data_IF_637233933502
#
_entry.id   IF_637233933502
#
_cell.length_a   1.000
_cell.length_b   1.000
_cell.length_c   1.000
_cell.angle_alpha   90.00
_cell.angle_beta   90.00
_cell.angle_gamma   90.00
#
_symmetry.space_group_name_H-M   'P 1'
#
loop_
_entity.id
_entity.type
_entity.pdbx_description
1 polymer ?
#
# COMPACT_ATOMS: atom_id res chain seq x y z
N UNK A 1 65.47 18.56 21.75
CA UNK A 1 64.17 19.55 20.84
C UNK A 1 63.22 19.29 20.19
N UNK A 2 62.31 18.78 20.91
CA UNK A 2 60.94 17.97 20.41
C UNK A 2 59.69 18.58 21.65
N UNK A 3 59.25 19.77 21.32
CA UNK A 3 57.98 20.21 22.05
C UNK A 3 57.52 21.29 21.74
N UNK A 4 57.75 21.78 20.92
CA UNK A 4 56.88 22.72 19.89
C UNK A 4 56.40 22.83 18.88
N UNK A 5 56.12 21.41 17.95
CA UNK A 5 55.02 21.38 17.13
C UNK A 5 53.81 20.32 17.70
N UNK A 6 53.59 20.00 19.29
CA UNK A 6 52.87 19.50 19.27
C UNK A 6 51.74 20.24 19.95
N UNK A 7 51.77 21.35 20.79
CA UNK A 7 51.38 22.70 21.17
C UNK A 7 50.76 23.28 20.15
N UNK A 8 50.97 23.54 18.68
CA UNK A 8 50.03 24.26 17.77
C UNK A 8 48.92 23.17 17.34
N UNK A 9 49.51 21.91 16.89
CA UNK A 9 48.62 20.77 16.63
C UNK A 9 47.36 20.67 17.22
N UNK A 10 47.69 20.96 18.68
CA UNK A 10 46.61 21.29 19.74
C UNK A 10 45.56 22.74 19.73
N UNK A 11 46.35 23.48 19.49
CA UNK A 11 45.76 24.75 19.28
C UNK A 11 44.72 25.10 17.85
N UNK A 12 45.40 24.89 17.12
CA UNK A 12 44.40 24.56 16.14
C UNK A 12 43.70 23.95 15.50
N UNK A 13 43.54 22.28 16.50
CA UNK A 13 42.34 21.62 16.53
C UNK A 13 41.37 22.15 17.51
N UNK A 14 42.05 23.18 18.89
CA UNK A 14 40.62 23.88 19.49
C UNK A 14 40.33 25.00 18.93
N UNK A 15 40.80 25.75 18.05
CA UNK A 15 40.56 26.75 17.38
C UNK A 15 39.19 26.42 16.30
N UNK A 16 39.29 25.22 15.60
CA UNK A 16 38.33 24.86 14.68
C UNK A 16 37.24 24.62 15.41
N UNK A 17 37.53 23.65 16.78
CA UNK A 17 36.24 22.98 17.23
C UNK A 17 35.59 24.28 18.19
N UNK A 18 36.21 25.69 18.58
CA UNK A 18 35.45 26.82 18.90
C UNK A 18 34.73 27.70 17.42
N UNK A 19 35.42 27.55 16.37
CA UNK A 19 34.49 27.79 15.40
C UNK A 19 33.36 27.40 15.04
N UNK A 20 33.62 26.00 15.53
CA UNK A 20 32.12 24.82 14.74
C UNK A 20 31.39 24.98 15.95
N UNK A 21 31.87 25.47 16.57
CA UNK A 21 30.40 25.45 17.69
C UNK A 21 29.90 26.59 17.93
N UNK A 22 30.88 27.81 17.63
CA UNK A 22 30.28 29.23 16.80
C UNK A 22 29.24 28.89 15.69
N UNK A 23 29.39 28.46 14.86
CA UNK A 23 28.75 28.11 13.29
C UNK A 23 27.16 27.76 13.59
N UNK A 24 27.33 26.24 15.09
CA UNK A 24 26.74 26.23 15.43
C UNK A 24 25.31 26.63 16.27
N UNK A 25 25.65 27.85 16.78
CA UNK A 25 25.55 28.60 17.99
C UNK A 25 24.57 29.94 16.63
N UNK A 26 24.79 30.25 15.89
CA UNK A 26 24.93 31.33 14.62
C UNK A 26 23.42 30.35 13.96
N UNK A 27 23.59 28.94 13.65
CA UNK A 27 22.44 28.22 12.99
C UNK A 27 21.59 28.34 13.67
N UNK A 28 21.45 27.94 15.23
CA UNK A 28 20.25 28.11 16.21
C UNK A 28 19.79 29.60 16.56
N UNK A 29 20.19 30.34 16.69
CA UNK A 29 20.09 32.00 16.14
C UNK A 29 18.92 32.11 15.65
N UNK A 30 19.51 31.85 14.07
CA UNK A 30 18.85 32.26 13.19
C UNK A 30 17.70 31.09 12.65
N UNK A 31 17.59 29.82 13.20
CA UNK A 31 16.22 29.48 13.37
C UNK A 31 16.02 29.80 14.37
N UNK A 32 15.57 30.50 15.20
CA UNK A 32 14.58 30.86 16.48
C UNK A 32 14.36 32.15 15.96
N UNK A 33 15.19 32.95 15.26
CA UNK A 33 14.57 34.11 14.89
C UNK A 33 13.31 33.89 13.58
N UNK A 34 14.26 32.61 12.68
CA UNK A 34 12.90 32.91 12.05
C UNK A 34 11.48 31.67 12.63
N UNK A 35 12.09 30.92 13.39
CA UNK A 35 10.53 30.09 13.92
C UNK A 35 9.25 31.60 14.79
N UNK A 36 10.17 32.32 15.95
CA UNK A 36 9.29 33.60 15.94
C UNK A 36 8.98 34.54 14.93
N UNK A 37 9.84 35.00 13.68
CA UNK A 37 8.72 35.56 12.85
C UNK A 37 7.70 34.75 12.16
N UNK A 38 7.89 33.35 11.96
CA UNK A 38 6.49 32.65 11.68
C UNK A 38 5.53 32.82 12.54
N UNK A 39 5.49 32.79 13.79
CA UNK A 39 4.63 32.61 14.42
C UNK A 39 3.91 34.04 15.32
N UNK A 40 4.87 34.79 14.83
CA UNK A 40 4.31 35.94 14.92
C UNK A 40 3.47 36.68 13.78
N UNK A 41 3.86 36.82 12.47
CA UNK A 41 3.48 37.19 11.42
C UNK A 41 2.53 35.82 10.69
N UNK A 42 2.76 34.74 10.48
CA UNK A 42 2.38 33.62 9.96
C UNK A 42 2.64 34.24 8.21
N UNK A 43 2.15 33.12 7.47
CA UNK A 43 2.69 33.85 5.98
C UNK A 43 1.88 34.56 5.19
N UNK A 44 1.55 36.03 6.08
CA UNK A 44 1.00 37.32 5.33
C UNK A 44 1.19 38.13 3.79
N UNK A 45 2.76 37.96 3.94
CA UNK A 45 3.23 39.00 2.79
C UNK A 45 4.17 38.34 2.21
N UNK A 46 4.82 38.48 0.73
CA UNK A 46 5.78 38.04 -0.14
C UNK A 46 7.06 39.16 0.68
N UNK A 47 6.95 40.03 1.33
CA UNK A 47 8.66 40.19 1.86
C UNK A 47 8.54 39.47 3.19
N UNK A 48 7.37 39.39 4.06
CA UNK A 48 8.00 38.29 5.41
C UNK A 48 8.16 37.35 5.11
N UNK A 49 7.69 36.50 4.03
CA UNK A 49 8.01 34.99 3.77
C UNK A 49 9.42 34.99 3.13
N UNK A 50 10.08 36.05 2.54
CA UNK A 50 11.24 36.15 1.86
C UNK A 50 12.57 36.70 2.60
N UNK A 51 12.09 36.95 4.37
CA UNK A 51 12.58 37.20 5.29
C UNK A 51 12.84 36.21 6.27
N UNK A 52 11.69 35.11 6.34
CA UNK A 52 11.73 33.75 6.88
C UNK A 52 12.47 33.04 6.34
N UNK A 53 12.07 32.82 4.96
CA UNK A 53 13.20 32.33 3.98
C UNK A 53 14.53 32.18 3.46
N UNK A 54 15.00 33.94 4.26
CA UNK A 54 16.57 33.96 4.45
C UNK A 54 16.86 33.37 5.34
N UNK A 55 15.83 34.07 6.47
CA UNK A 55 16.36 33.38 7.91
C UNK A 55 17.04 31.72 8.14
N UNK A 56 15.85 30.92 7.84
CA UNK A 56 15.67 29.70 7.71
C UNK A 56 17.40 28.77 6.71
N UNK A 57 17.40 30.33 5.68
CA UNK A 57 18.74 29.65 4.53
C UNK A 57 19.92 30.17 5.25
N UNK A 58 20.05 30.96 6.18
CA UNK A 58 21.39 30.76 6.76
C UNK A 58 21.73 30.03 8.22
N UNK A 59 20.31 29.56 8.57
CA UNK A 59 20.61 28.41 9.33
C UNK A 59 21.31 27.16 8.81
N UNK A 60 20.46 26.58 8.18
CA UNK A 60 21.07 25.77 7.68
C UNK A 60 22.59 25.83 7.31
N UNK A 61 22.56 26.94 6.53
CA UNK A 61 24.30 27.11 5.71
C UNK A 61 25.22 26.95 6.61
N UNK A 62 25.25 28.06 7.42
CA UNK A 62 25.59 28.12 9.60
C UNK A 62 25.91 26.30 9.58
N UNK A 63 25.36 25.61 9.52
CA UNK A 63 24.89 24.01 10.27
C UNK A 63 24.16 23.19 9.00
N UNK A 64 25.24 22.29 8.54
CA UNK A 64 24.56 22.07 7.35
C UNK A 64 24.23 20.50 7.73
N UNK A 65 24.61 20.15 9.39
CA UNK A 65 24.12 18.76 9.81
C UNK A 65 23.12 18.53 10.74
N UNK A 66 22.39 20.06 11.32
CA UNK A 66 21.37 20.28 11.83
C UNK A 66 20.06 20.34 10.99
N UNK A 67 19.40 18.46 11.24
CA UNK A 67 18.43 18.75 10.75
C UNK A 67 17.34 19.76 10.73
N UNK A 68 16.72 20.07 12.16
CA UNK A 68 15.80 21.02 12.33
C UNK A 68 15.80 22.26 11.79
N UNK A 69 17.54 23.17 11.03
CA UNK A 69 17.66 24.05 10.44
C UNK A 69 16.61 23.67 8.74
N UNK A 70 17.11 22.25 7.93
CA UNK A 70 16.91 21.82 7.04
C UNK A 70 15.39 21.55 7.26
N UNK A 71 14.53 21.07 8.17
CA UNK A 71 13.49 20.58 7.90
C UNK A 71 12.52 21.74 8.32
N UNK A 72 13.03 22.90 9.01
CA UNK A 72 12.47 24.27 9.15
C UNK A 72 12.31 24.70 7.52
N UNK A 73 13.35 24.58 7.23
CA UNK A 73 13.45 25.52 5.43
C UNK A 73 12.07 24.65 4.88
N UNK A 74 12.57 23.33 5.19
CA UNK A 74 11.49 22.50 3.94
C UNK A 74 10.13 22.97 4.12
N UNK A 75 9.83 22.82 5.32
CA UNK A 75 8.11 23.31 5.67
C UNK A 75 7.73 24.47 5.55
N UNK A 76 8.90 25.78 5.45
CA UNK A 76 8.43 26.97 5.05
C UNK A 76 7.86 26.54 3.36
N UNK A 77 9.09 26.43 2.54
CA UNK A 77 8.84 26.22 1.04
C UNK A 77 7.93 25.31 0.63
N UNK A 78 7.59 24.06 1.42
CA UNK A 78 6.00 23.28 1.47
C UNK A 78 5.13 24.22 1.28
N UNK A 79 4.86 25.15 2.84
CA UNK A 79 3.71 26.18 3.03
C UNK A 79 3.54 27.43 2.08
N UNK A 80 5.04 27.81 1.47
CA UNK A 80 5.00 28.83 0.82
C UNK A 80 4.17 28.63 -0.96
N UNK A 81 4.21 27.29 -0.98
CA UNK A 81 3.71 26.41 -2.07
C UNK A 81 2.15 26.69 -2.33
N UNK A 82 1.69 26.38 -1.04
CA UNK A 82 -0.10 26.47 -0.74
C UNK A 82 -0.30 28.33 -0.92
N UNK A 83 0.91 29.15 -0.04
CA UNK A 83 0.24 30.33 -0.21
C UNK A 83 0.18 30.63 -1.62
N UNK A 84 1.10 30.61 -2.62
CA UNK A 84 1.30 30.82 -3.87
C UNK A 84 -0.21 30.57 -4.55
N UNK A 85 -0.27 29.05 -4.60
CA UNK A 85 -1.22 28.50 -5.42
C UNK A 85 -2.68 29.29 -5.00
N UNK A 86 -2.94 29.82 -3.71
CA UNK A 86 -4.08 30.36 -3.36
C UNK A 86 -3.81 31.91 -4.22
N UNK A 87 -3.01 32.33 -4.15
CA UNK A 87 -2.65 33.97 -5.07
C UNK A 87 -2.97 33.40 -6.46
N UNK A 88 -2.85 32.37 -7.27
CA UNK A 88 -2.16 31.97 -8.53
C UNK A 88 -3.92 32.30 -8.62
N UNK A 89 -5.10 31.62 -8.52
CA UNK A 89 -6.29 31.24 -8.33
C UNK A 89 -6.86 32.98 -8.73
N UNK A 90 -5.88 34.46 -8.17
CA UNK A 90 -7.02 35.56 -8.21
C UNK A 90 -6.54 36.34 -9.56
N UNK A 91 -5.36 35.65 -10.37
CA UNK A 91 -4.49 36.14 -11.52
C UNK A 91 -4.48 36.08 -12.90
N UNK A 92 -5.30 36.77 -13.68
CA UNK A 92 -4.71 36.50 -14.92
C UNK A 92 -4.01 35.53 -15.55
N UNK A 93 -4.23 34.83 -16.86
CA UNK A 93 -2.97 34.29 -17.47
C UNK A 93 -1.63 34.91 -17.84
N UNK A 94 -2.33 36.03 -18.20
CA UNK A 94 -1.51 36.80 -19.70
C UNK A 94 -0.72 37.98 -18.67
N UNK A 95 -0.44 38.15 -17.35
CA UNK A 95 0.00 38.81 -16.57
C UNK A 95 1.40 38.32 -16.52
N UNK A 96 2.55 39.41 -16.73
CA UNK A 96 3.97 39.44 -16.41
C UNK A 96 3.79 38.60 -14.89
N UNK A 97 3.37 39.14 -13.92
CA UNK A 97 3.40 38.73 -12.70
C UNK A 97 3.04 37.36 -12.33
N UNK A 98 1.83 36.74 -13.48
CA UNK A 98 1.31 35.84 -13.22
C UNK A 98 3.31 34.76 -13.27
N UNK A 99 3.75 34.99 -14.41
CA UNK A 99 5.03 34.38 -15.16
C UNK A 99 6.39 34.20 -13.50
N UNK A 100 6.16 35.67 -13.23
CA UNK A 100 7.28 35.79 -11.55
C UNK A 100 6.42 34.81 -10.73
N UNK A 101 4.95 34.55 -10.70
CA UNK A 101 4.82 33.84 -9.29
C UNK A 101 4.62 32.26 -9.59
N UNK A 102 4.66 31.81 -10.93
CA UNK A 102 5.00 30.38 -11.13
C UNK A 102 6.69 29.99 -11.02
N UNK A 103 7.53 31.16 -11.69
CA UNK A 103 8.87 30.74 -11.33
C UNK A 103 9.21 30.86 -9.27
N UNK A 104 8.64 31.52 -8.88
CA UNK A 104 8.66 31.53 -7.31
C UNK A 104 8.20 30.01 -6.83
N UNK A 105 7.10 29.79 -7.53
CA UNK A 105 6.51 28.41 -7.24
C UNK A 105 7.50 27.35 -7.21
N UNK A 106 8.10 27.23 -8.66
CA UNK A 106 8.70 26.09 -9.17
C UNK A 106 9.75 26.08 -7.97
N UNK A 107 10.41 27.32 -7.88
CA UNK A 107 11.86 27.60 -7.02
C UNK A 107 11.34 26.69 -5.44
N UNK A 108 10.01 26.84 -4.85
CA UNK A 108 10.01 26.83 -3.56
C UNK A 108 9.82 25.52 -3.89
N UNK A 109 8.57 25.12 -4.75
CA UNK A 109 8.49 23.38 -4.76
C UNK A 109 10.00 22.43 -4.92
N UNK A 110 11.70 22.88 -5.95
CA UNK A 110 12.27 22.52 -5.56
C UNK A 110 13.11 22.59 -4.33
N UNK A 111 13.12 23.90 -3.67
CA UNK A 111 13.76 24.05 -2.43
C UNK A 111 13.23 23.46 -1.12
N UNK A 112 11.77 22.95 -1.26
CA UNK A 112 10.78 22.22 -0.71
C UNK A 112 11.30 20.36 -0.41
N UNK A 113 11.15 20.16 -1.96
CA UNK A 113 11.80 18.79 -2.16
C UNK A 113 13.36 18.64 -1.57
N UNK A 114 14.32 19.30 -2.16
CA UNK A 114 15.89 19.22 -1.51
C UNK A 114 15.93 19.07 0.09
N UNK A 115 15.33 20.26 0.67
CA UNK A 115 15.33 20.80 2.10
C UNK A 115 14.63 19.03 2.81
N UNK A 116 13.48 18.52 2.13
CA UNK A 116 13.01 17.69 2.64
C UNK A 116 13.65 16.12 2.74
N UNK A 117 14.32 16.25 1.60
CA UNK A 117 15.20 14.93 1.37
C UNK A 117 16.58 15.03 2.16
N UNK A 118 17.00 16.34 2.98
CA UNK A 118 18.44 16.11 4.03
C UNK A 118 18.10 16.32 5.15
N UNK A 119 16.90 17.02 5.07
CA UNK A 119 15.68 16.45 6.59
C UNK A 119 15.66 14.96 6.63
N UNK A 120 15.25 14.26 5.66
CA UNK A 120 15.15 12.54 6.15
C UNK A 120 16.45 11.56 6.54
N UNK A 121 16.83 12.65 5.59
CA UNK A 121 18.76 11.85 5.74
C UNK A 121 19.40 12.08 7.27
N UNK A 122 19.10 13.10 7.69
CA UNK A 122 19.73 13.81 8.76
C UNK A 122 18.52 13.27 10.41
N UNK A 123 17.23 12.82 10.16
CA UNK A 123 16.25 12.60 11.00
C UNK A 123 16.80 11.51 12.01
N UNK A 124 15.81 11.52 13.00
CA UNK A 124 15.61 10.49 13.64
C UNK A 124 14.03 9.66 12.97
N UNK A 125 13.65 8.38 13.12
CA UNK A 125 12.68 8.03 12.52
C UNK A 125 11.41 8.45 13.08
N UNK A 126 10.90 9.48 14.44
CA UNK A 126 10.04 9.76 14.36
C UNK A 126 9.44 10.91 13.22
N UNK A 127 10.63 11.98 12.92
CA UNK A 127 9.98 12.90 12.50
C UNK A 127 9.96 12.61 9.81
N UNK A 128 10.70 11.07 10.38
CA UNK A 128 10.70 10.55 9.02
C UNK A 128 9.80 10.04 7.95
N UNK A 129 8.45 10.05 9.01
CA UNK A 129 7.54 9.49 8.23
C UNK A 129 6.48 10.79 7.91
N UNK A 130 6.81 11.88 8.80
CA UNK A 130 5.76 13.06 8.24
C UNK A 130 6.43 13.70 7.08
N UNK A 131 8.13 13.81 6.89
CA UNK A 131 8.52 14.50 5.65
C UNK A 131 8.84 13.28 4.82
N UNK A 132 8.40 12.29 4.59
CA UNK A 132 8.24 11.38 3.68
C UNK A 132 6.96 11.36 2.27
N UNK A 133 5.84 11.52 4.06
CA UNK A 133 4.54 12.01 3.73
C UNK A 133 4.61 13.17 2.49
N UNK A 134 5.62 14.07 3.30
CA UNK A 134 5.01 14.95 2.55
C UNK A 134 5.70 15.67 1.25
N UNK A 135 6.93 14.70 0.94
CA UNK A 135 8.01 14.75 -0.11
C UNK A 135 6.69 13.84 -1.47
N UNK A 136 5.90 12.30 -0.89
CA UNK A 136 4.70 12.00 -1.33
C UNK A 136 4.04 13.08 -2.30
N UNK A 137 3.26 14.00 -1.04
CA UNK A 137 2.38 14.96 -2.09
C UNK A 137 3.10 15.63 -2.41
N UNK A 138 4.31 16.28 -2.35
CA UNK A 138 4.89 17.01 -3.74
C UNK A 138 5.11 16.07 -4.99
N UNK A 139 5.38 14.79 -4.76
CA UNK A 139 5.66 13.88 -6.24
C UNK A 139 4.63 13.66 -6.66
N UNK A 140 3.32 13.50 -6.25
CA UNK A 140 2.09 13.20 -6.44
C UNK A 140 1.38 14.09 -7.29
N UNK A 141 1.34 15.48 -6.71
CA UNK A 141 0.94 16.71 -7.55
C UNK A 141 1.89 17.33 -8.22
N UNK A 142 2.80 17.77 -7.98
CA UNK A 142 3.83 18.06 -8.84
C UNK A 142 5.25 17.88 -9.82
N UNK A 143 5.18 16.37 -9.67
CA UNK A 143 6.12 15.44 -10.24
C UNK A 143 5.60 15.71 -11.48
N UNK A 144 4.58 15.80 -12.53
CA UNK A 144 4.71 15.85 -13.82
C UNK A 144 6.13 17.15 -14.61
N UNK A 145 5.63 18.31 -13.54
CA UNK A 145 6.58 19.71 -13.32
C UNK A 145 8.46 18.94 -14.03
N UNK A 146 9.05 18.83 -15.22
CA UNK A 146 10.58 18.72 -15.49
C UNK A 146 11.52 19.12 -14.41
N UNK A 147 11.28 20.11 -13.76
CA UNK A 147 12.59 20.20 -12.50
C UNK A 147 12.19 19.62 -11.69
N UNK A 148 10.54 19.64 -10.91
CA UNK A 148 10.14 19.10 -9.66
C UNK A 148 10.84 17.42 -10.17
N UNK A 149 10.34 16.62 -11.05
CA UNK A 149 11.02 15.30 -11.25
C UNK A 149 12.72 15.30 -11.24
N UNK A 150 13.21 15.94 -11.53
CA UNK A 150 14.59 15.99 -11.48
C UNK A 150 15.25 16.20 -10.25
N UNK A 151 14.65 16.82 -9.47
CA UNK A 151 15.05 17.42 -8.20
C UNK A 151 14.52 16.06 -7.25
N UNK A 152 13.81 15.38 -7.10
CA UNK A 152 12.79 14.19 -6.88
C UNK A 152 13.78 13.06 -7.22
N UNK A 153 14.15 12.50 -8.87
CA UNK A 153 15.30 11.74 -8.77
C UNK A 153 16.41 11.82 -8.43
N UNK A 154 17.20 12.82 -8.51
CA UNK A 154 18.58 13.02 -7.64
C UNK A 154 18.37 12.43 -6.25
N UNK A 155 17.38 13.45 -5.76
CA UNK A 155 17.08 13.20 -4.06
C UNK A 155 16.59 11.55 -3.61
N UNK A 156 16.20 11.02 -4.86
CA UNK A 156 15.71 9.45 -4.47
C UNK A 156 17.18 8.78 -4.42
N UNK A 157 18.16 8.86 -4.95
CA UNK A 157 19.40 8.23 -5.22
C UNK A 157 20.17 8.44 -3.76
N UNK A 158 19.74 9.58 -3.07
CA UNK A 158 20.40 10.03 -1.84
C UNK A 158 19.84 9.39 -0.25
N UNK A 159 18.66 8.85 -0.48
CA UNK A 159 18.19 8.31 0.30
C UNK A 159 18.26 6.61 1.08
N UNK A 160 18.41 6.15 1.88
CA UNK A 160 18.16 4.89 2.17
C UNK A 160 16.78 3.89 1.69
N UNK A 161 17.41 2.77 1.64
CA UNK A 161 15.62 2.69 0.63
C UNK A 161 14.74 2.13 1.46
N UNK A 162 15.16 1.52 3.04
CA UNK A 162 14.41 1.47 3.65
C UNK A 162 13.15 2.65 4.53
N UNK A 163 13.56 3.69 4.30
CA UNK A 163 12.54 5.14 4.17
C UNK A 163 11.44 4.45 3.51
N UNK A 164 11.19 4.44 2.37
CA UNK A 164 10.22 4.08 1.59
C UNK A 164 9.24 2.93 2.07
N UNK A 165 9.90 2.32 2.61
CA UNK A 165 8.90 0.98 3.62
C UNK A 165 8.00 1.66 4.11
N UNK A 166 8.69 2.73 5.16
CA UNK A 166 7.34 3.31 6.05
C UNK A 166 6.13 4.19 4.91
N UNK A 167 6.14 4.21 3.80
CA UNK A 167 5.27 4.83 3.08
C UNK A 167 4.83 3.44 1.92
N UNK A 168 5.03 2.48 1.55
CA UNK A 168 4.68 1.69 0.98
C UNK A 168 3.34 1.43 0.39
N UNK A 169 2.29 1.49 1.42
CA UNK A 169 0.97 1.28 1.16
C UNK A 169 0.77 2.73 0.16
N UNK A 170 1.08 4.20 0.36
CA UNK A 170 1.17 4.96 -0.71
C UNK A 170 1.64 4.98 -1.91
N UNK A 171 2.36 4.60 -1.89
CA UNK A 171 3.36 3.86 -2.96
C UNK A 171 2.11 2.98 -4.31
N UNK A 172 1.91 2.12 -3.37
CA UNK A 172 1.21 0.95 -4.30
C UNK A 172 -0.65 1.82 -4.74
N UNK A 173 -0.99 2.34 -3.67
CA UNK A 173 -2.16 3.04 -4.35
C UNK A 173 -2.11 4.19 -5.00
N UNK A 174 -0.65 4.52 -5.59
CA UNK A 174 -0.71 5.39 -7.02
C UNK A 174 0.17 4.54 -8.40
N UNK A 175 0.53 3.03 -7.87
CA UNK A 175 1.43 2.73 -8.94
C UNK A 175 0.29 2.57 -10.22
N UNK A 176 -0.46 3.05 -10.47
CA UNK A 176 -1.40 3.24 -11.86
C UNK A 176 -1.81 4.44 -11.59
N UNK A 177 -1.06 5.47 -11.49
CA UNK A 177 -0.80 7.01 -11.74
C UNK A 177 -1.26 6.99 -13.56
N UNK A 178 -2.29 8.13 -14.05
CA UNK A 178 -2.20 8.60 -15.00
C UNK A 178 -0.99 9.16 -15.55
N UNK A 179 -0.14 10.15 -14.52
CA UNK A 179 1.15 11.10 -14.72
C UNK A 179 2.23 10.23 -15.21
N UNK A 180 2.62 10.41 -16.67
CA UNK A 180 3.61 9.54 -16.81
C UNK A 180 4.91 9.58 -15.96
N UNK A 181 5.28 10.67 -16.07
CA UNK A 181 6.52 11.23 -15.24
C UNK A 181 6.60 10.36 -14.14
N UNK A 182 5.37 10.58 -12.95
CA UNK A 182 5.36 10.40 -11.55
C UNK A 182 4.98 8.51 -11.68
N UNK A 183 4.34 8.22 -12.49
CA UNK A 183 4.48 6.61 -12.91
C UNK A 183 5.92 6.02 -13.01
N UNK A 184 6.67 6.37 -14.10
CA UNK A 184 7.98 6.58 -14.26
C UNK A 184 8.85 6.11 -13.02
N UNK A 185 8.86 7.22 -12.06
CA UNK A 185 9.33 7.70 -10.79
C UNK A 185 8.40 6.35 -9.86
N UNK A 186 7.59 5.79 -9.39
CA UNK A 186 6.76 5.31 -8.61
C UNK A 186 7.63 3.71 -9.06
N UNK A 187 7.35 3.53 -10.63
CA UNK A 187 8.00 1.89 -10.61
C UNK A 187 9.51 2.13 -10.70
N UNK A 188 10.16 2.21 -10.83
CA UNK A 188 11.65 2.62 -10.78
C UNK A 188 11.70 2.52 -9.35
N UNK A 189 11.50 3.32 -8.05
CA UNK A 189 11.33 3.04 -7.06
C UNK A 189 10.95 1.75 -6.31
N UNK A 190 9.56 1.01 -6.97
CA UNK A 190 8.94 -0.05 -6.64
C UNK A 190 10.13 -1.06 -6.72
N UNK A 191 10.92 -1.18 -7.42
CA UNK A 191 11.91 -1.88 -8.57
C UNK A 191 12.95 -1.94 -7.82
N UNK A 192 13.63 -1.07 -6.73
CA UNK A 192 14.97 -0.85 -6.47
C UNK A 192 14.27 -1.25 -5.50
N UNK A 193 12.94 -0.95 -4.36
CA UNK A 193 12.55 -1.97 -3.47
C UNK A 193 12.39 -3.22 -3.37
N UNK A 194 11.84 -3.56 -4.38
CA UNK A 194 11.72 -5.19 -4.74
C UNK A 194 13.26 -5.62 -4.63
N UNK A 195 14.39 -5.08 -5.31
CA UNK A 195 15.61 -6.01 -5.34
C UNK A 195 16.24 -5.99 -4.02
N UNK A 196 16.27 -5.02 -3.09
CA UNK A 196 16.72 -5.45 -1.57
C UNK A 196 16.09 -5.67 -0.52
N UNK A 197 14.35 -5.31 -0.64
CA UNK A 197 13.54 -6.04 0.31
C UNK A 197 12.06 -6.47 -0.40
N UNK A 198 12.11 -8.43 -0.91
CA UNK A 198 11.33 -8.61 -2.12
C UNK A 198 10.30 -8.41 -1.02
N UNK A 199 10.36 -9.33 0.27
CA UNK A 199 9.48 -9.86 1.02
C UNK A 199 8.26 -8.93 1.74
N UNK A 200 8.82 -7.28 1.54
CA UNK A 200 8.06 -6.16 2.37
C UNK A 200 7.17 -5.83 0.62
N UNK A 201 7.24 -6.11 -0.45
CA UNK A 201 6.47 -6.03 -1.63
C UNK A 201 5.74 -7.13 -1.74
N UNK A 202 5.86 -8.12 -1.70
CA UNK A 202 5.16 -9.33 -2.11
C UNK A 202 3.70 -9.07 -1.90
N UNK A 203 2.87 -8.97 -0.96
CA UNK A 203 1.82 -8.99 -0.77
C UNK A 203 1.28 -7.60 -1.39
N UNK A 204 1.46 -6.49 -0.53
CA UNK A 204 0.76 -5.55 -1.96
C UNK A 204 0.67 -5.71 -3.07
N UNK A 205 2.10 -6.35 -3.74
CA UNK A 205 2.13 -6.01 -5.21
C UNK A 205 0.69 -7.44 -5.89
N UNK A 206 0.73 -8.36 -4.91
CA UNK A 206 -0.23 -9.83 -5.25
C UNK A 206 -1.44 -9.06 -5.20
N UNK A 207 -2.02 -8.44 -4.15
CA UNK A 207 -3.53 -7.83 -4.10
C UNK A 207 -3.33 -7.08 -5.71
N UNK A 208 -2.47 -5.97 -5.81
CA UNK A 208 -2.74 -5.29 -6.69
C UNK A 208 -2.69 -5.77 -8.15
N UNK A 209 -2.13 -7.34 -8.12
CA UNK A 209 -2.58 -7.85 -9.53
C UNK A 209 -3.15 -8.24 -9.59
N UNK A 210 -4.23 -9.00 -8.87
CA UNK A 210 -5.71 -9.21 -8.86
C UNK A 210 -6.77 -8.77 -9.17
N UNK A 211 -6.46 -7.11 -9.08
CA UNK A 211 -7.01 -5.95 -9.40
C UNK A 211 -8.18 -6.04 -10.56
N UNK A 212 -9.50 -5.80 -10.62
CA UNK A 212 -10.34 -5.17 -11.73
C UNK A 212 -10.26 -4.48 -13.14
N UNK A 213 -9.02 -3.59 -11.93
CA UNK A 213 -8.52 -2.11 -12.57
C UNK A 213 -7.91 -3.16 -13.72
N UNK A 214 -7.35 -2.40 -15.10
CA UNK A 214 -6.71 -3.33 -15.82
C UNK A 214 -5.10 -2.76 -16.06
N UNK A 215 -5.07 -1.28 -15.44
CA UNK A 215 -3.52 -0.06 -15.65
C UNK A 215 -3.09 -0.71 -14.67
N UNK A 216 -3.90 -1.15 -13.22
CA UNK A 216 -2.95 -1.43 -11.69
C UNK A 216 -2.70 -3.04 -11.57
N UNK A 217 -2.92 -3.24 -12.64
CA UNK A 217 -2.99 -5.15 -12.59
C UNK A 217 -1.76 -5.01 -13.75
N UNK A 218 -1.98 -4.52 -14.65
CA UNK A 218 -0.69 -4.79 -15.53
C UNK A 218 0.55 -4.00 -15.06
N UNK A 219 0.42 -2.39 -14.04
CA UNK A 219 1.71 -1.91 -13.41
C UNK A 219 2.32 -2.88 -12.41
N UNK A 220 1.67 -3.25 -11.83
CA UNK A 220 1.52 -4.24 -10.75
C UNK A 220 2.74 -5.73 -11.15
N UNK A 221 1.81 -6.57 -12.02
CA UNK A 221 2.35 -7.24 -13.05
C UNK A 221 3.74 -7.27 -13.57
N UNK A 222 3.69 -6.10 -14.14
CA UNK A 222 5.23 -5.40 -14.31
C UNK A 222 6.12 -5.19 -13.56
N UNK A 223 6.30 -4.77 -12.24
CA UNK A 223 6.92 -4.89 -11.08
C UNK A 223 7.26 -6.54 -10.63
N UNK A 224 6.37 -7.30 -9.92
CA UNK A 224 6.23 -8.46 -9.97
C UNK A 224 7.03 -9.54 -10.78
N UNK A 225 6.87 -9.30 -12.55
CA UNK A 225 8.02 -9.56 -13.47
C UNK A 225 9.38 -9.77 -13.62
N UNK A 226 9.57 -8.24 -12.82
CA UNK A 226 10.83 -7.90 -12.61
C UNK A 226 11.28 -8.52 -11.80
N UNK A 227 11.08 -8.58 -10.12
CA UNK A 227 11.10 -8.96 -8.85
C UNK A 227 11.48 -10.71 -9.30
N UNK A 228 10.66 -11.59 -10.55
CA UNK A 228 10.66 -12.80 -10.59
C UNK A 228 12.20 -13.44 -10.84
N UNK A 229 13.00 -11.99 -11.86
CA UNK A 229 14.40 -12.66 -12.35
C UNK A 229 14.69 -12.91 -10.96
N UNK A 230 14.76 -12.53 -9.67
CA UNK A 230 16.14 -12.74 -8.74
C UNK A 230 14.96 -13.45 -7.48
N UNK A 231 14.21 -13.30 -7.39
CA UNK A 231 12.95 -13.78 -6.31
C UNK A 231 12.44 -14.87 -6.89
N UNK A 232 12.33 -15.65 -7.82
CA UNK A 232 11.22 -16.59 -8.44
C UNK A 232 10.27 -17.30 -7.23
N UNK A 233 11.23 -18.07 -6.63
CA UNK A 233 10.53 -18.86 -5.74
C UNK A 233 9.70 -18.50 -4.83
N UNK A 234 10.10 -16.96 -4.21
CA UNK A 234 9.51 -16.55 -3.50
C UNK A 234 8.50 -15.84 -3.68
N UNK A 235 8.18 -15.30 -5.04
CA UNK A 235 6.84 -15.00 -5.52
C UNK A 235 6.32 -15.88 -6.28
N UNK A 236 6.92 -17.02 -6.47
CA UNK A 236 5.67 -18.66 -7.21
C UNK A 236 5.21 -18.71 -5.60
N UNK A 237 5.78 -19.27 -4.45
CA UNK A 237 5.65 -19.81 -3.18
C UNK A 237 4.02 -18.63 -2.66
N UNK A 238 4.23 -16.92 -3.01
CA UNK A 238 3.16 -16.51 -2.43
C UNK A 238 1.72 -16.03 -2.86
N UNK A 239 2.14 -16.41 -4.44
CA UNK A 239 0.89 -16.62 -5.31
C UNK A 239 0.22 -17.55 -4.79
N UNK A 240 0.67 -19.08 -4.90
CA UNK A 240 -0.09 -20.29 -4.31
C UNK A 240 -0.59 -19.91 -2.94
N UNK A 241 -0.08 -19.25 -2.30
CA UNK A 241 -0.03 -18.90 -0.83
C UNK A 241 -1.65 -17.89 -0.84
N UNK A 242 -1.60 -16.82 -1.82
CA UNK A 242 -2.59 -15.77 -1.92
C UNK A 242 -3.90 -16.46 -2.92
N UNK A 243 -3.79 -17.30 -3.40
CA UNK A 243 -4.91 -17.97 -3.83
C UNK A 243 -5.75 -19.14 -3.16
N UNK A 244 -5.20 -19.70 -2.48
CA UNK A 244 -4.95 -21.15 -1.70
C UNK A 244 -5.71 -19.95 -0.97
N UNK A 245 -5.32 -18.92 0.30
CA UNK A 245 -5.62 -18.07 1.29
C UNK A 245 -7.22 -17.74 0.89
N UNK A 246 -7.34 -16.86 -0.18
CA UNK A 246 -8.72 -16.64 -0.75
C UNK A 246 -9.68 -17.64 -1.44
N UNK A 247 -9.36 -18.60 -1.49
CA UNK A 247 -9.86 -20.25 -1.40
C UNK A 247 -10.66 -20.60 -0.14
N UNK A 248 -9.56 -20.82 0.77
CA UNK A 248 -9.75 -21.23 2.20
C UNK A 248 -10.88 -19.93 2.73
N UNK A 249 -10.47 -18.35 2.66
CA UNK A 249 -11.50 -17.50 3.14
C UNK A 249 -13.08 -17.87 3.27
N UNK A 250 -13.09 -18.44 1.95
CA UNK A 250 -14.85 -18.68 1.53
C UNK A 250 -15.19 -19.95 0.67
N UNK A 251 -15.58 -20.74 1.26
CA UNK A 251 -16.14 -21.83 0.56
C UNK A 251 -16.78 -22.01 -0.24
N UNK A 252 -17.62 -22.72 -0.65
CA UNK A 252 -18.06 -23.02 -1.70
C UNK A 252 -19.58 -23.01 -1.11
N UNK A 253 -19.88 -23.75 -0.22
CA UNK A 253 -20.78 -24.17 0.84
C UNK A 253 -21.34 -22.48 1.61
N UNK A 254 -20.20 -21.50 2.09
CA UNK A 254 -20.37 -20.28 2.40
C UNK A 254 -20.61 -19.62 1.03
N UNK A 255 -20.11 -19.08 -0.14
CA UNK A 255 -20.61 -18.92 -1.15
C UNK A 255 -21.99 -18.93 -1.54
N UNK A 256 -22.08 -19.65 -2.31
CA UNK A 256 -23.72 -20.42 -1.93
C UNK A 256 -24.95 -20.44 -1.26
N UNK A 257 -24.86 -20.19 0.14
CA UNK A 257 -25.32 -19.96 1.07
C UNK A 257 -25.48 -18.40 1.03
N UNK A 258 -24.31 -17.77 1.01
CA UNK A 258 -24.61 -16.19 0.94
C UNK A 258 -24.95 -15.26 -0.59
N UNK A 259 -25.16 -16.48 -1.47
CA UNK A 259 -25.47 -15.61 -2.68
C UNK A 259 -27.51 -16.16 -2.69
N UNK A 260 -27.80 -17.70 -2.55
CA UNK A 260 -29.01 -17.81 -2.28
C UNK A 260 -29.59 -17.10 -1.17
N UNK A 261 -29.14 -16.71 -0.05
CA UNK A 261 -29.95 -15.84 1.01
C UNK A 261 -29.79 -14.62 0.29
N UNK A 262 -28.90 -13.80 -0.80
CA UNK A 262 -28.83 -12.48 -1.19
C UNK A 262 -29.97 -12.91 -2.61
N UNK A 263 -30.32 -13.38 -3.33
CA UNK A 263 -31.07 -13.98 -4.52
C UNK A 263 -32.53 -14.29 -3.62
N UNK A 264 -32.60 -14.77 -2.73
CA UNK A 264 -34.22 -14.99 -1.99
C UNK A 264 -34.95 -13.44 -1.54
N UNK A 265 -33.70 -12.81 -0.97
CA UNK A 265 -34.29 -11.59 -0.61
C UNK A 265 -35.03 -10.85 -1.70
N UNK A 266 -34.11 -10.71 -2.62
CA UNK A 266 -34.04 -9.84 -3.86
C UNK A 266 -35.78 -10.49 -4.92
N UNK A 267 -35.97 -11.99 -4.38
CA UNK A 267 -37.06 -12.59 -5.27
C UNK A 267 -38.63 -11.99 -4.39
N UNK A 268 -38.05 -12.43 -2.98
CA UNK A 268 -38.91 -12.17 -1.93
C UNK A 268 -39.31 -10.71 -1.65
N UNK A 269 -39.24 -9.72 -1.76
CA UNK A 269 -38.89 -8.66 -0.88
C UNK A 269 -39.21 -7.57 -2.31
N UNK A 270 -38.26 -7.46 -3.32
CA UNK A 270 -38.15 -6.68 -4.96
C UNK A 270 -38.92 -7.26 -5.75
N UNK A 271 -39.29 -8.71 -5.66
CA UNK A 271 -39.84 -9.01 -7.11
C UNK A 271 -38.82 -9.05 -8.35
N UNK A 272 -37.16 -8.57 -8.00
CA UNK A 272 -36.75 -8.57 -9.27
C UNK A 272 -35.92 -9.73 -9.51
N UNK A 273 -36.70 -10.08 -10.26
CA UNK A 273 -36.16 -11.57 -11.14
C UNK A 273 -34.75 -11.26 -11.79
N UNK A 274 -34.73 -9.74 -12.35
CA UNK A 274 -33.51 -9.77 -13.17
C UNK A 274 -31.87 -9.71 -12.48
N UNK A 275 -31.90 -9.05 -11.10
CA UNK A 275 -31.21 -9.08 -10.17
C UNK A 275 -30.93 -10.44 -9.49
N UNK A 276 -32.10 -11.03 -9.22
CA UNK A 276 -31.59 -12.53 -8.83
C UNK A 276 -30.64 -13.46 -10.06
N UNK A 277 -31.05 -13.29 -11.09
CA UNK A 277 -30.59 -13.90 -12.09
C UNK A 277 -29.39 -13.36 -11.83
N UNK A 278 -28.79 -12.48 -11.94
CA UNK A 278 -27.11 -11.81 -11.97
C UNK A 278 -26.28 -12.23 -10.78
N UNK A 279 -27.41 -12.62 -9.47
CA UNK A 279 -25.97 -13.10 -8.89
C UNK A 279 -25.95 -14.35 -8.40
N UNK A 280 -27.04 -15.63 -8.86
CA UNK A 280 -26.86 -16.91 -8.89
C UNK A 280 -26.01 -17.01 -10.81
N UNK A 281 -26.12 -16.35 -11.34
CA UNK A 281 -25.32 -16.36 -12.73
C UNK A 281 -23.80 -16.57 -12.32
N UNK A 282 -23.34 -15.47 -12.06
CA UNK A 282 -21.49 -15.77 -11.17
C UNK A 282 -21.34 -17.40 -10.49
N UNK A 283 -22.31 -17.97 -9.56
CA UNK A 283 -22.35 -18.96 -8.92
C UNK A 283 -21.93 -20.29 -9.34
N UNK A 284 -23.00 -20.32 -10.64
CA UNK A 284 -23.50 -21.32 -11.66
C UNK A 284 -21.94 -21.46 -12.46
N UNK A 285 -21.56 -20.72 -12.88
CA UNK A 285 -20.09 -20.29 -13.40
C UNK A 285 -19.32 -20.85 -13.16
N UNK A 286 -19.26 -20.69 -11.29
CA UNK A 286 -18.09 -21.26 -10.68
C UNK A 286 -18.06 -22.76 -10.89
N UNK A 287 -18.99 -23.48 -10.57
CA UNK A 287 -19.81 -24.80 -10.40
C UNK A 287 -19.18 -25.53 -12.01
N UNK A 288 -19.43 -24.52 -13.13
CA UNK A 288 -19.03 -25.53 -14.42
C UNK A 288 -17.95 -25.49 -14.93
N UNK A 289 -16.83 -24.65 -13.88
CA UNK A 289 -15.74 -24.63 -14.24
C UNK A 289 -15.24 -25.94 -13.43
N UNK A 290 -15.75 -26.39 -12.95
CA UNK A 290 -15.31 -27.83 -11.77
C UNK A 290 -14.92 -27.57 -10.54
N UNK A 291 -14.92 -29.14 -9.84
CA UNK A 291 -14.40 -29.50 -8.58
C UNK A 291 -12.55 -29.24 -8.63
N UNK A 292 -11.74 -28.39 -8.02
CA UNK A 292 -10.54 -28.36 -8.07
C UNK A 292 -10.08 -29.05 -6.78
N UNK A 293 -10.61 -29.24 -5.24
CA UNK A 293 -10.45 -29.89 -4.34
C UNK A 293 -11.39 -30.56 -3.92
N UNK A 294 -10.92 -31.13 -2.76
CA UNK A 294 -11.89 -32.52 -2.01
C UNK A 294 -12.92 -31.90 -1.88
N UNK A 295 -12.98 -30.66 -1.03
CA UNK A 295 -14.16 -30.41 -0.22
C UNK A 295 -14.99 -29.35 -1.37
N UNK A 296 -14.69 -29.40 -2.77
CA UNK A 296 -15.54 -29.13 -3.90
C UNK A 296 -16.23 -30.14 -4.21
N UNK A 297 -15.24 -31.16 -4.65
CA UNK A 297 -15.92 -32.52 -5.16
C UNK A 297 -16.79 -32.90 -3.87
N UNK A 298 -16.99 -32.99 -3.07
CA UNK A 298 -17.74 -33.51 -2.34
C UNK A 298 -19.41 -32.55 -2.13
N UNK A 299 -18.85 -31.16 -2.72
CA UNK A 299 -20.52 -30.08 -2.36
C UNK A 299 -20.57 -30.65 -4.12
N UNK A 300 -19.86 -30.70 -5.00
CA UNK A 300 -20.32 -31.40 -6.25
C UNK A 300 -21.21 -32.92 -6.02
N UNK A 301 -21.13 -33.69 -6.09
CA UNK A 301 -21.63 -34.88 -5.02
C UNK A 301 -22.74 -34.84 -4.22
N UNK A 302 -22.85 -33.94 -3.71
CA UNK A 302 -23.94 -33.82 -2.68
C UNK A 302 -25.48 -32.36 -3.40
N UNK A 303 -24.75 -31.46 -4.08
CA UNK A 303 -25.50 -30.44 -4.57
C UNK A 303 -25.68 -30.16 -5.67
N UNK A 304 -24.51 -30.75 -6.79
CA UNK A 304 -24.28 -30.28 -8.33
C UNK A 304 -25.77 -30.54 -8.99
N UNK A 305 -26.22 -31.85 -8.88
CA UNK A 305 -27.40 -32.34 -9.76
C UNK A 305 -28.38 -31.30 -9.76
N UNK A 306 -28.66 -31.32 -8.19
CA UNK A 306 -29.64 -30.08 -8.11
C UNK A 306 -29.67 -28.59 -8.59
N UNK A 307 -28.33 -27.87 -8.23
CA UNK A 307 -28.29 -27.39 -8.96
C UNK A 307 -28.05 -26.58 -10.35
N UNK A 308 -27.61 -27.64 -11.22
CA UNK A 308 -27.66 -27.73 -12.52
C UNK A 308 -28.74 -27.75 -13.12
N UNK A 309 -29.59 -28.78 -12.52
CA UNK A 309 -31.23 -28.65 -12.60
C UNK A 309 -31.88 -27.29 -12.82
N UNK A 310 -31.81 -26.75 -11.28
CA UNK A 310 -32.09 -25.63 -10.96
C UNK A 310 -31.86 -24.39 -11.96
N UNK A 311 -30.91 -24.61 -12.61
CA UNK A 311 -30.02 -23.60 -13.43
C UNK A 311 -30.69 -23.65 -14.77
N UNK A 312 -31.19 -24.95 -15.33
CA UNK A 312 -31.76 -25.05 -16.50
C UNK A 312 -32.76 -24.44 -16.78
N UNK A 313 -34.10 -24.67 -15.17
CA UNK A 313 -35.04 -24.12 -14.96
C UNK A 313 -34.73 -22.58 -15.24
N UNK A 314 -33.82 -21.96 -14.66
CA UNK A 314 -33.44 -20.24 -14.90
C UNK A 314 -33.15 -19.81 -16.45
N UNK A 315 -32.73 -21.16 -16.92
CA UNK A 315 -32.50 -20.58 -18.72
C UNK A 315 -33.69 -21.05 -19.38
N UNK A 316 -34.61 -21.63 -19.19
CA UNK A 316 -35.81 -22.14 -19.88
C UNK A 316 -36.60 -20.49 -19.57
N UNK A 317 -36.86 -20.41 -18.37
CA UNK A 317 -37.41 -18.88 -17.71
C UNK A 317 -37.02 -17.80 -18.77
N UNK A 318 -35.92 -17.50 -18.98
CA UNK A 318 -35.43 -16.80 -19.39
C UNK A 318 -35.89 -16.89 -21.28
N UNK A 319 -35.91 -17.70 -21.71
CA UNK A 319 -36.95 -17.90 -23.09
C UNK A 319 -38.14 -18.12 -22.75
N UNK A 320 -38.74 -18.57 -22.35
CA UNK A 320 -40.28 -18.56 -22.48
C UNK A 320 -40.96 -18.07 -21.60
N UNK A 321 -40.27 -17.16 -20.64
CA UNK A 321 -41.26 -16.40 -19.25
C UNK A 321 -42.28 -16.99 -18.95
N UNK A 322 -42.17 -18.13 -18.62
CA UNK A 322 -43.22 -19.23 -17.74
C UNK A 322 -42.77 -19.38 -16.01
N UNK A 323 -43.56 -18.49 -15.50
CA UNK A 323 -43.40 -18.64 -14.05
C UNK A 323 -43.15 -19.98 -13.37
N UNK A 324 -43.68 -21.04 -14.00
CA UNK A 324 -43.62 -22.27 -13.72
C UNK A 324 -42.36 -22.77 -13.17
N UNK A 325 -41.20 -22.48 -14.36
CA UNK A 325 -40.21 -23.03 -14.52
C UNK A 325 -39.29 -22.03 -13.42
N UNK A 326 -40.00 -20.94 -13.12
CA UNK A 326 -38.85 -20.15 -12.42
C UNK A 326 -39.10 -21.08 -10.63
N UNK A 327 -40.61 -20.99 -10.42
CA UNK A 327 -40.78 -21.57 -9.09
C UNK A 327 -39.94 -23.39 -8.96
N UNK A 328 -39.82 -23.89 -9.95
CA UNK A 328 -39.22 -25.04 -10.14
C UNK A 328 -37.83 -24.38 -9.26
N UNK A 329 -37.19 -24.15 -9.88
CA UNK A 329 -36.20 -23.64 -9.59
C UNK A 329 -35.41 -23.30 -8.35
N UNK A 330 -36.66 -22.87 -7.64
CA UNK A 330 -36.81 -22.05 -6.14
C UNK A 330 -36.88 -23.38 -5.41
N UNK A 331 -37.84 -24.26 -5.99
CA UNK A 331 -38.31 -25.23 -4.92
C UNK A 331 -36.56 -25.73 -4.40
N UNK A 332 -35.83 -26.29 -5.77
CA UNK A 332 -34.49 -26.97 -5.77
C UNK A 332 -33.32 -25.96 -4.89
N UNK A 333 -33.48 -24.84 -5.34
CA UNK A 333 -32.46 -24.01 -4.83
C UNK A 333 -32.72 -23.60 -3.01
N UNK A 334 -34.01 -23.79 -2.72
CA UNK A 334 -34.45 -23.74 -1.56
C UNK A 334 -34.31 -24.99 -0.62
N UNK A 335 -34.42 -26.11 -1.09
CA UNK A 335 -33.62 -27.35 -0.92
C UNK A 335 -32.38 -27.33 -0.62
N UNK A 336 -31.46 -26.95 -1.44
CA UNK A 336 -30.14 -26.57 -1.18
C UNK A 336 -29.69 -25.87 -0.34
N UNK A 337 -30.59 -24.32 -0.07
CA UNK A 337 -30.08 -23.55 0.83
C UNK A 337 -30.61 -24.03 2.62
N UNK A 338 -31.45 -25.07 2.43
CA UNK A 338 -31.87 -25.52 3.62
C UNK A 338 -30.61 -26.43 3.97
N UNK A 339 -30.24 -27.18 3.67
CA UNK A 339 -29.09 -28.13 3.60
C UNK A 339 -27.96 -27.45 3.27
N UNK A 340 -27.30 -26.58 3.25
CA UNK A 340 -26.17 -25.98 3.57
C UNK A 340 -26.73 -25.12 4.95
N UNK A 341 -27.36 -24.29 5.40
CA UNK A 341 -27.58 -23.99 6.21
C UNK A 341 -27.23 -24.99 7.43
N UNK A 342 -27.86 -26.25 7.37
CA UNK A 342 -27.62 -26.99 8.48
C UNK A 342 -26.21 -27.54 8.79
N UNK A 343 -25.54 -27.72 7.77
CA UNK A 343 -24.24 -28.62 7.41
C UNK A 343 -23.00 -27.40 7.93
N UNK A 344 -23.68 -25.99 7.50
CA UNK A 344 -22.82 -25.03 8.04
C UNK A 344 -22.64 -24.75 9.25
N UNK A 345 -23.92 -25.02 10.48
CA UNK A 345 -24.13 -25.01 11.91
C UNK A 345 -23.07 -26.06 12.65
N UNK A 346 -22.94 -26.75 11.46
CA UNK A 346 -22.06 -27.97 12.25
C UNK A 346 -20.99 -28.12 12.03
N UNK A 347 -20.43 -27.19 11.72
CA UNK A 347 -18.68 -27.01 10.95
C UNK A 347 -18.24 -26.42 11.91
N UNK A 348 -17.11 -27.05 12.60
CA UNK A 348 -16.53 -26.59 13.86
C UNK A 348 -14.90 -26.56 13.16
N UNK A 349 -14.60 -27.21 13.11
CA UNK A 349 -13.09 -27.54 12.23
C UNK A 349 -12.90 -27.53 10.49
N UNK A 350 -11.84 -27.26 10.01
CA UNK A 350 -11.28 -27.57 8.70
C UNK A 350 -10.10 -28.20 8.40
N UNK A 351 -10.33 -29.27 7.99
CA UNK A 351 -8.62 -29.93 7.60
C UNK A 351 -8.74 -29.35 6.50
N UNK A 352 -7.25 -28.86 6.26
CA UNK A 352 -6.65 -28.20 4.98
C UNK A 352 -6.79 -29.25 4.70
N UNK A 353 -6.31 -30.49 4.26
CA UNK A 353 -5.90 -31.44 3.04
C UNK A 353 -7.30 -31.67 2.33
N UNK A 354 -8.29 -31.27 2.85
CA UNK A 354 -9.01 -31.66 2.09
C UNK A 354 -9.33 -30.24 1.17
N UNK A 355 -9.00 -29.13 1.64
CA UNK A 355 -10.27 -27.55 1.40
C UNK A 355 -9.30 -27.05 0.54
N UNK A 356 -7.50 -27.13 0.49
CA UNK A 356 -6.44 -26.70 0.07
C UNK A 356 -5.17 -27.92 0.06
N UNK A 357 -5.12 -28.88 -0.28
CA UNK A 357 -3.82 -29.67 -0.78
C UNK A 357 -2.79 -29.34 -1.61
N UNK A 358 -2.64 -28.03 -1.94
CA UNK A 358 -1.71 -27.03 -2.73
C UNK A 358 -1.20 -26.56 -1.51
N UNK A 359 -1.22 -25.87 0.02
CA UNK A 359 -0.83 -25.10 0.91
C UNK A 359 -0.44 -26.47 1.46
N UNK A 360 -1.12 -27.63 1.85
CA UNK A 360 -0.42 -28.69 2.75
C UNK A 360 0.81 -29.10 1.98
N UNK A 361 0.97 -29.29 0.80
CA UNK A 361 2.21 -30.43 0.00
C UNK A 361 3.23 -28.87 0.07
N UNK A 362 2.99 -28.03 -0.68
CA UNK A 362 3.84 -26.93 -0.78
C UNK A 362 4.26 -25.95 0.00
N UNK A 363 3.61 -25.83 1.13
CA UNK A 363 3.77 -24.63 2.15
C UNK A 363 4.24 -25.70 3.10
N UNK A 364 5.88 -26.25 2.98
CA UNK A 364 6.22 -26.94 4.14
C UNK A 364 8.19 -26.14 3.97
N UNK A 365 8.77 -25.28 5.12
CA UNK A 365 9.67 -24.49 4.72
C UNK A 365 10.12 -23.54 4.15
N UNK A 366 9.47 -22.51 4.14
CA UNK A 366 8.91 -21.46 2.90
C UNK A 366 10.25 -20.58 3.20
N UNK A 367 10.56 -19.57 1.66
CA UNK A 367 11.35 -18.06 2.02
C UNK A 367 10.82 -17.36 2.46
N UNK A 368 9.40 -17.01 2.34
CA UNK A 368 8.48 -16.34 2.41
C UNK A 368 8.23 -15.88 4.07
N UNK A 369 8.41 -15.01 4.14
CA UNK A 369 8.29 -14.38 5.80
C UNK A 369 6.91 -14.48 6.33
N UNK A 370 6.67 -14.53 7.81
CA UNK A 370 5.46 -14.66 8.53
C UNK A 370 4.61 -13.25 7.82
N UNK A 371 3.51 -13.05 7.32
CA UNK A 371 2.87 -11.23 6.88
C UNK A 371 2.79 -10.83 8.03
N UNK A 372 3.49 -9.31 7.78
CA UNK A 372 3.46 -8.53 9.33
C UNK A 372 4.59 -8.68 10.08
N UNK A 373 5.50 -9.89 10.00
CA UNK A 373 6.39 -9.38 10.56
C UNK A 373 8.15 -9.53 10.57
N UNK A 374 8.13 -9.10 8.76
CA UNK A 374 8.83 -8.67 8.38
C UNK A 374 9.54 -6.86 8.30
N UNK A 375 10.93 -7.23 8.90
CA UNK A 375 11.66 -5.99 9.16
C UNK A 375 12.68 -5.67 9.03
N UNK A 376 13.18 -4.71 8.04
CA UNK A 376 14.41 -4.45 7.76
C UNK A 376 15.58 -4.81 8.89
N UNK A 377 16.51 -5.08 8.32
CA UNK A 377 17.53 -5.48 9.05
C UNK A 377 17.93 -6.32 9.93
N UNK A 378 16.55 -6.97 9.94
CA UNK A 378 16.44 -8.51 11.12
C UNK A 378 16.20 -9.86 10.24
N UNK A 379 16.35 -10.80 10.65
CA UNK A 379 16.17 -12.16 9.56
C UNK A 379 14.79 -12.63 9.77
N UNK A 380 13.91 -12.65 8.93
CA UNK A 380 12.54 -12.64 8.17
C UNK A 380 12.12 -14.12 9.14
N UNK A 381 11.00 -13.84 9.86
CA UNK A 381 10.70 -15.25 10.51
C UNK A 381 9.65 -16.08 9.23
N UNK A 382 10.63 -16.91 8.52
CA UNK A 382 9.56 -17.76 7.12
C UNK A 382 8.29 -18.83 7.84
N UNK A 383 7.75 -18.71 7.00
CA UNK A 383 6.98 -19.56 7.04
C UNK A 383 7.30 -21.10 7.25
N UNK A 384 7.05 -22.27 8.20
CA UNK A 384 7.65 -23.46 8.60
C UNK A 384 6.39 -24.38 7.89
N UNK A 385 5.37 -23.80 8.14
CA UNK A 385 3.98 -24.82 7.93
C UNK A 385 2.57 -23.75 8.29
N UNK A 386 1.59 -24.42 7.82
CA UNK A 386 0.26 -23.86 7.78
C UNK A 386 -0.86 -24.80 8.67
N UNK A 387 -0.55 -24.72 9.96
CA UNK A 387 -1.58 -25.86 10.77
C UNK A 387 -3.04 -25.82 10.11
N UNK A 388 -3.72 -26.91 10.68
CA UNK A 388 -5.04 -26.80 10.16
C UNK A 388 -5.67 -25.42 11.28
N UNK A 389 -6.92 -25.17 9.95
CA UNK A 389 -7.66 -24.36 10.70
C UNK A 389 -8.80 -24.24 11.71
N UNK A 390 -8.72 -23.94 12.81
CA UNK A 390 -9.85 -23.37 14.23
C UNK A 390 -10.95 -22.59 12.85
N UNK A 391 -12.05 -23.54 12.73
CA UNK A 391 -13.24 -22.12 12.63
C UNK A 391 -13.80 -21.85 13.73
N UNK A 392 -13.44 -20.99 14.28
CA UNK A 392 -13.93 -19.84 15.31
C UNK A 392 -15.23 -19.06 14.67
N UNK A 393 -16.28 -19.37 15.50
CA UNK A 393 -17.63 -18.76 14.94
C UNK A 393 -17.37 -16.95 15.36
N UNK A 394 -16.96 -16.17 14.78
CA UNK A 394 -17.50 -14.65 15.52
C UNK A 394 -18.70 -14.76 14.61
N UNK A 395 -19.88 -14.62 15.68
CA UNK A 395 -21.21 -14.54 15.21
C UNK A 395 -21.28 -12.66 15.27
N UNK A 396 -20.66 -12.07 14.48
CA UNK A 396 -20.62 -10.60 14.08
C UNK A 396 -21.70 -11.01 12.70
N UNK A 397 -22.86 -10.76 12.85
CA UNK A 397 -23.63 -10.72 11.80
C UNK A 397 -23.30 -11.03 10.10
N UNK A 398 -23.32 -12.14 9.67
CA UNK A 398 -23.03 -12.25 8.11
C UNK A 398 -21.74 -12.51 7.84
N UNK A 399 -20.93 -12.84 8.36
CA UNK A 399 -19.37 -13.41 8.25
C UNK A 399 -18.40 -14.53 9.14
N UNK A 400 -18.54 -15.66 8.52
CA UNK A 400 -17.52 -16.68 9.52
C UNK A 400 -16.15 -16.15 9.45
N UNK A 401 -15.55 -15.56 10.10
CA UNK A 401 -13.92 -15.25 10.09
C UNK A 401 -13.57 -16.45 10.70
N UNK A 402 -12.49 -17.01 9.73
CA UNK A 402 -11.91 -18.41 10.12
C UNK A 402 -10.42 -17.57 10.98
N UNK A 403 -10.47 -17.89 12.40
CA UNK A 403 -9.08 -17.52 13.07
C UNK A 403 -7.64 -18.12 12.79
N UNK A 404 -7.09 -17.96 11.53
CA UNK A 404 -6.21 -18.10 11.07
C UNK A 404 -4.76 -17.67 11.68
N UNK A 405 -4.82 -18.76 12.49
CA UNK A 405 -3.26 -18.72 13.40
C UNK A 405 -2.38 -19.50 12.54
N UNK A 406 -1.89 -18.72 11.17
CA UNK A 406 -1.77 -19.35 9.50
C UNK A 406 -0.51 -19.74 9.69
N UNK A 407 0.48 -19.14 10.52
CA UNK A 407 1.70 -20.04 10.18
C UNK A 407 2.65 -19.73 11.49
N UNK A 408 2.63 -21.05 11.36
CA UNK A 408 4.01 -21.49 12.60
C UNK A 408 5.50 -20.83 12.21
N UNK A 409 5.49 -19.34 12.55
CA UNK A 409 7.18 -19.48 12.42
C UNK A 409 8.30 -20.19 12.56
N UNK A 410 9.15 -19.67 11.86
CA UNK A 410 10.46 -20.30 13.03
C UNK A 410 10.85 -19.88 13.83
N UNK A 411 10.37 -19.21 15.24
CA UNK A 411 10.56 -18.99 16.39
C UNK A 411 11.63 -19.64 16.96
N UNK A 412 12.47 -20.40 16.99
CA UNK A 412 13.90 -20.84 17.27
C UNK A 412 14.94 -19.96 16.87
N UNK A 413 15.40 -19.21 17.93
CA UNK A 413 16.33 -18.01 18.56
C UNK A 413 15.54 -16.50 18.75
N UNK A 414 15.42 -16.24 19.60
CA UNK A 414 15.62 -15.44 20.37
C UNK A 414 16.03 -15.46 22.10
#
# INVERSE_FOLDING_TARGET
>A
SFPVTIKNATSFQTANQHEQRLRQLISKCYLRIGTWEHELFNITDDSILAEIMKNYKYAWKYDNSNYKAWNAYAILNYDAVNYFKQQQQNLDIFNDTYRILIAKMICCKISAVKGLFKSIILSKVKYCLQNTLRLLTLLFEYGQYHEVYEAITEGNRTVPIEVWLYVLPQLIARIDSSKPLVNKLIHHLLIDIGQQHPQALIYPLIVASKSIVHDREFAANRVLNNMREHSHTLIHQALIISEELIRISVLWHEKWYKGLQVALEQYSTNRNISGMIETLEPLHATIEHGSTTVNERKFLDSYGNDLTQAHEYIRRFQQTRDQNELIQAWHLYYQVFTCIRTQLANITSLELEHISPRLTINCQNLELAVPGTYEPHKSSITIRNIPSIPVTSIALHNIRVKRNGIFSGNFSRI
#
